data_IF_580809744105
#
_entry.id   IF_580809744105
#
_cell.length_a   1.000
_cell.length_b   1.000
_cell.length_c   1.000
_cell.angle_alpha   90.00
_cell.angle_beta   90.00
_cell.angle_gamma   90.00
#
_symmetry.space_group_name_H-M   'P 1'
#
loop_
_entity.id
_entity.type
_entity.pdbx_description
1 polymer ?
#
# COMPACT_ATOMS: atom_id res chain seq x y z
N UNK A 1 7.61 16.89 9.74
CA UNK A 1 8.71 16.35 8.71
C UNK A 1 7.76 15.32 7.74
N UNK A 2 7.37 15.47 6.78
CA UNK A 2 7.03 14.62 5.92
C UNK A 2 8.09 14.09 4.71
N UNK A 3 8.02 12.59 4.31
CA UNK A 3 8.78 12.86 3.31
C UNK A 3 8.22 11.18 2.36
N UNK A 4 8.38 10.79 1.58
CA UNK A 4 8.30 10.14 0.64
C UNK A 4 9.42 8.99 0.42
N UNK A 5 9.36 7.80 0.09
CA UNK A 5 9.97 6.44 0.24
C UNK A 5 9.46 5.83 -0.42
N UNK A 6 10.57 4.60 -1.32
CA UNK A 6 10.06 3.55 -2.47
C UNK A 6 10.91 2.86 -1.73
N UNK A 7 11.74 2.41 -0.33
CA UNK A 7 12.01 1.43 -0.17
C UNK A 7 11.35 0.63 1.27
N UNK A 8 11.07 -0.24 1.19
CA UNK A 8 10.10 -0.53 2.39
C UNK A 8 10.98 -0.58 3.72
N UNK A 9 11.83 -0.87 3.92
CA UNK A 9 12.61 -1.07 4.88
C UNK A 9 12.30 -0.89 6.29
N UNK A 10 12.15 0.75 6.18
CA UNK A 10 11.43 1.74 7.43
C UNK A 10 10.68 0.97 8.36
N UNK A 11 9.35 0.51 7.35
CA UNK A 11 7.86 -0.36 7.51
C UNK A 11 8.42 -1.50 8.69
N UNK A 12 9.45 -1.91 9.03
CA UNK A 12 10.05 -2.95 10.10
C UNK A 12 10.13 -2.45 10.94
N UNK A 13 10.90 -1.29 11.09
CA UNK A 13 11.05 -0.89 12.98
C UNK A 13 11.44 0.20 13.43
N UNK A 14 11.44 0.99 12.09
CA UNK A 14 11.61 3.04 12.14
C UNK A 14 10.23 3.78 12.15
N UNK A 15 9.18 3.09 11.93
CA UNK A 15 8.08 3.65 11.58
C UNK A 15 6.86 2.97 12.28
N UNK A 16 6.11 4.10 13.23
CA UNK A 16 4.87 3.60 13.57
C UNK A 16 3.89 3.74 13.06
N UNK A 17 2.57 2.50 13.03
CA UNK A 17 1.54 2.62 11.89
C UNK A 17 1.11 3.80 12.20
N UNK A 18 0.93 5.03 13.24
CA UNK A 18 -0.03 5.82 12.82
C UNK A 18 1.13 7.16 11.90
N UNK A 19 2.40 6.79 11.44
CA UNK A 19 3.16 7.58 10.73
C UNK A 19 3.06 7.33 9.62
N UNK A 20 2.59 5.85 9.01
CA UNK A 20 2.48 5.13 7.99
C UNK A 20 0.80 5.81 6.90
N UNK A 21 1.11 6.15 5.79
CA UNK A 21 0.21 6.52 5.25
C UNK A 21 0.37 5.70 3.51
N UNK A 22 -0.13 5.24 2.86
CA UNK A 22 0.10 4.63 1.80
C UNK A 22 -0.82 5.29 0.66
N UNK A 23 -0.08 5.30 -0.52
CA UNK A 23 -0.61 6.38 -1.93
C UNK A 23 -1.17 5.12 -2.93
N UNK A 24 -2.26 5.38 -3.47
CA UNK A 24 -2.42 4.50 -4.68
C UNK A 24 -2.96 5.42 -5.29
N UNK A 25 -2.77 5.23 -7.07
CA UNK A 25 -3.22 6.26 -8.01
C UNK A 25 -3.74 5.24 -8.98
N UNK A 26 -5.40 6.07 -8.66
CA UNK A 26 -6.34 5.43 -9.84
C UNK A 26 -6.23 5.44 -11.16
N UNK A 27 -6.53 4.41 -11.87
CA UNK A 27 -6.60 4.52 -13.84
C UNK A 27 -7.27 6.08 -13.99
N UNK A 28 -8.03 6.48 -13.01
CA UNK A 28 -8.76 7.63 -13.58
C UNK A 28 -7.92 8.69 -13.25
N UNK A 29 -6.91 8.96 -12.34
CA UNK A 29 -5.93 10.01 -12.27
C UNK A 29 -5.89 10.32 -10.87
N UNK A 30 -6.94 9.48 -10.32
CA UNK A 30 -6.96 9.94 -8.93
C UNK A 30 -6.22 9.36 -7.97
N UNK A 31 -5.49 9.86 -7.15
CA UNK A 31 -4.71 9.71 -6.16
C UNK A 31 -5.63 9.31 -4.89
N UNK A 32 -5.49 7.99 -3.84
CA UNK A 32 -6.19 7.86 -3.03
C UNK A 32 -5.06 7.83 -1.79
N UNK A 33 -5.27 8.27 -0.82
CA UNK A 33 -4.64 8.39 0.33
C UNK A 33 -4.90 7.92 1.55
N UNK A 34 -4.45 6.79 2.15
CA UNK A 34 -5.18 6.10 3.56
C UNK A 34 -4.05 5.24 4.38
N UNK A 35 -4.55 5.91 5.68
CA UNK A 35 -3.44 5.62 6.86
C UNK A 35 -3.43 3.70 6.92
N UNK A 36 -2.12 3.47 7.34
CA UNK A 36 -2.28 2.29 7.86
C UNK A 36 -2.71 1.56 8.84
N UNK A 37 -3.17 3.01 10.27
CA UNK A 37 -4.04 2.40 11.10
C UNK A 37 -5.39 1.98 10.64
N UNK A 38 -6.18 2.00 9.52
CA UNK A 38 -7.15 1.38 9.19
C UNK A 38 -7.45 0.19 9.21
N UNK A 39 -6.77 -1.02 9.29
CA UNK A 39 -6.44 -2.02 8.56
C UNK A 39 -6.23 -2.57 10.08
N UNK A 40 -7.07 -3.27 10.50
CA UNK A 40 -7.54 -4.13 12.05
C UNK A 40 -6.83 -5.14 12.13
N UNK A 41 -5.53 -4.92 12.12
CA UNK A 41 -4.77 -6.70 12.04
C UNK A 41 -4.20 -6.34 13.74
N UNK A 42 -3.62 -7.73 13.67
CA UNK A 42 -2.94 -7.95 15.12
C UNK A 42 -2.04 -7.60 14.81
N UNK A 43 -1.10 -7.17 15.64
CA UNK A 43 0.65 -6.77 16.03
C UNK A 43 1.46 -6.54 15.03
N UNK A 44 2.09 -5.25 15.09
CA UNK A 44 3.03 -4.41 14.99
C UNK A 44 4.35 -5.42 14.21
N UNK A 45 4.37 -6.47 14.13
CA UNK A 45 5.89 -7.09 13.75
C UNK A 45 6.27 -7.95 12.40
N UNK A 46 5.07 -7.31 11.14
CA UNK A 46 4.95 -7.70 10.18
C UNK A 46 4.73 -6.78 9.16
N UNK A 47 4.37 -5.53 9.17
CA UNK A 47 3.90 -4.46 7.88
C UNK A 47 4.31 -4.61 7.12
N UNK A 48 5.84 -4.52 6.43
CA UNK A 48 7.10 -4.65 5.37
C UNK A 48 6.22 -6.19 4.76
N UNK A 49 6.16 -7.26 5.19
CA UNK A 49 5.84 -8.60 4.66
C UNK A 49 4.64 -8.18 4.13
N UNK A 50 3.46 -7.66 4.42
CA UNK A 50 1.98 -8.04 4.44
C UNK A 50 2.24 -6.62 3.59
N UNK A 51 2.74 -5.86 2.98
CA UNK A 51 3.01 -4.53 2.06
C UNK A 51 3.71 -5.37 0.78
N UNK A 52 5.16 -6.15 1.02
CA UNK A 52 5.05 -7.01 0.33
C UNK A 52 4.16 -7.84 -0.91
N UNK A 53 3.17 -8.66 0.20
CA UNK A 53 2.41 -9.66 -0.15
C UNK A 53 1.49 -9.14 -0.96
N UNK A 54 1.25 -7.67 -0.71
CA UNK A 54 0.03 -6.53 -1.47
C UNK A 54 -1.05 -6.25 -0.85
N UNK A 55 -1.51 -6.78 0.50
CA UNK A 55 -2.61 -6.87 1.20
C UNK A 55 -2.99 -5.50 1.48
N UNK A 56 -2.44 -4.47 1.31
CA UNK A 56 -2.79 -3.01 1.74
C UNK A 56 -2.59 -1.85 0.37
N UNK A 57 -2.45 -2.99 -0.87
CA UNK A 57 -2.46 -2.07 -1.78
C UNK A 57 -0.76 -1.69 -2.02
N UNK A 58 -0.83 0.08 -3.00
CA UNK A 58 -0.11 0.69 -2.84
C UNK A 58 1.41 -0.11 -2.94
N UNK A 59 1.33 -1.46 -4.05
CA UNK A 59 2.70 -2.14 -4.35
C UNK A 59 3.31 -1.49 -5.78
N UNK A 60 3.99 -1.32 -6.37
CA UNK A 60 4.94 -0.87 -7.50
C UNK A 60 4.10 -2.16 -8.65
N UNK A 61 3.64 -1.38 -9.37
CA UNK A 61 2.60 -2.34 -10.93
C UNK A 61 3.67 -2.35 -11.57
N UNK A 62 4.86 -3.40 -12.18
CA UNK A 62 5.06 -2.76 -13.47
C UNK A 62 3.99 -3.32 -14.48
N UNK A 63 3.76 -2.83 -15.75
CA UNK A 63 3.02 -2.87 -16.57
C UNK A 63 3.92 -4.05 -17.64
N UNK A 64 3.82 -5.04 -17.67
CA UNK A 64 4.04 -6.08 -18.32
C UNK A 64 4.33 -5.84 -19.86
N UNK A 65 5.38 -5.92 -20.43
CA UNK A 65 5.68 -5.39 -21.40
C UNK A 65 5.05 -6.51 -22.45
N UNK A 66 3.95 -7.00 -22.85
CA UNK A 66 3.14 -7.74 -22.87
C UNK A 66 1.78 -8.17 -22.56
N UNK A 67 0.91 -6.91 -22.19
CA UNK A 67 -0.38 -7.26 -22.18
C UNK A 67 -1.18 -7.87 -21.88
N UNK A 68 -1.03 -9.00 -20.79
CA UNK A 68 -1.69 -9.73 -20.32
C UNK A 68 -2.00 -9.87 -18.59
N UNK A 69 -2.34 -8.76 -18.47
CA UNK A 69 -2.70 -8.11 -16.72
C UNK A 69 -3.96 -7.16 -17.23
N UNK A 70 -5.32 -7.62 -17.65
CA UNK A 70 -6.43 -6.90 -17.70
C UNK A 70 -7.19 -6.82 -16.44
N UNK A 71 -7.14 -6.10 -15.53
CA UNK A 71 -7.65 -5.69 -14.51
C UNK A 71 -8.87 -5.01 -14.45
N UNK A 72 -10.19 -5.19 -14.43
CA UNK A 72 -11.14 -4.87 -13.21
C UNK A 72 -10.63 -4.76 -11.92
N UNK A 73 -9.48 -5.90 -11.90
CA UNK A 73 -8.68 -6.18 -10.86
C UNK A 73 -8.15 -5.50 -9.73
N UNK A 74 -8.38 -4.11 -9.18
CA UNK A 74 -8.27 -3.59 -7.55
C UNK A 74 -9.10 -2.55 -7.57
N UNK A 75 -10.49 -2.45 -8.26
CA UNK A 75 -10.58 -0.95 -7.86
C UNK A 75 -11.75 -1.44 -6.87
N UNK A 76 -11.50 -1.41 -5.55
CA UNK A 76 -12.18 -1.81 -4.36
C UNK A 76 -11.79 -1.37 -2.96
N UNK A 77 -12.27 -0.43 -2.54
CA UNK A 77 -12.12 -0.07 -0.98
C UNK A 77 -10.59 0.09 -0.57
N UNK A 78 -9.83 1.57 0.20
CA UNK A 78 -9.42 1.63 1.40
C UNK A 78 -10.71 0.54 2.41
N UNK A 79 -9.98 0.28 3.33
CA UNK A 79 -10.81 -1.20 4.48
C UNK A 79 -12.13 -0.44 4.82
N UNK A 80 -12.95 -0.73 4.45
CA UNK A 80 -14.32 -1.30 5.39
C UNK A 80 -13.99 -2.32 6.52
N UNK A 81 -13.29 -2.16 6.93
CA UNK A 81 -13.34 -2.40 8.50
C UNK A 81 -12.02 -2.32 9.81
#
# INVERSE_FOLDING_TARGET
VVFTIHDPTPLDDALRRDQVYFTEKSRDGVASLYPLMDFRERKEHNIRKRYLEGRYGAIPRYPDFGGMFDPEDVCDGAPET
#
